data_IF_773330609362
#
_entry.id   IF_773330609362
#
_cell.length_a   1.000
_cell.length_b   1.000
_cell.length_c   1.000
_cell.angle_alpha   90.00
_cell.angle_beta   90.00
_cell.angle_gamma   90.00
#
_symmetry.space_group_name_H-M   'P 1'
#
loop_
_entity.id
_entity.type
_entity.pdbx_description
1 polymer ?
#
# COMPACT_ATOMS: atom_id res chain seq x y z
N UNK A 1 -67.56 25.90 23.18
CA UNK A 1 -66.73 26.79 22.64
C UNK A 1 -65.78 25.64 22.36
N UNK A 2 -65.00 25.30 20.90
CA UNK A 2 -64.06 24.86 20.75
C UNK A 2 -62.83 25.51 21.07
N UNK A 3 -61.84 25.05 22.29
CA UNK A 3 -60.38 25.27 21.79
C UNK A 3 -59.54 24.78 21.25
N UNK A 4 -59.47 25.11 19.69
CA UNK A 4 -58.07 24.59 19.26
C UNK A 4 -56.40 24.76 19.91
N UNK A 5 -55.84 23.76 20.00
CA UNK A 5 -54.38 23.67 20.86
C UNK A 5 -53.72 24.72 20.10
N UNK A 6 -52.94 25.83 20.32
CA UNK A 6 -51.92 26.91 19.70
C UNK A 6 -50.66 25.88 19.40
N UNK A 7 -50.96 25.89 18.17
CA UNK A 7 -49.19 25.29 17.71
C UNK A 7 -48.10 26.35 17.69
N UNK A 8 -47.64 26.08 18.87
CA UNK A 8 -46.03 26.62 18.54
C UNK A 8 -45.20 25.57 18.46
N UNK A 9 -44.28 24.94 17.37
CA UNK A 9 -42.64 25.72 17.23
C UNK A 9 -42.10 26.17 16.00
N UNK A 10 -43.27 27.49 15.45
CA UNK A 10 -42.48 27.63 14.05
C UNK A 10 -41.17 28.24 14.30
N UNK A 11 -40.97 29.41 15.48
CA UNK A 11 -39.73 30.02 15.26
C UNK A 11 -38.27 28.83 15.59
N UNK A 12 -38.30 27.71 16.31
CA UNK A 12 -37.01 26.85 17.08
C UNK A 12 -36.59 25.89 15.45
N UNK A 13 -38.02 25.74 14.68
CA UNK A 13 -37.52 25.17 13.14
C UNK A 13 -37.10 25.59 12.22
N UNK A 14 -37.34 27.40 12.49
CA UNK A 14 -36.63 28.51 11.36
C UNK A 14 -35.45 28.31 11.71
N UNK A 15 -34.96 28.56 13.09
CA UNK A 15 -33.35 28.72 13.69
C UNK A 15 -32.84 27.64 13.10
N UNK A 16 -33.00 26.10 13.35
CA UNK A 16 -32.61 25.29 13.41
C UNK A 16 -32.32 25.48 11.11
N UNK A 17 -33.44 25.48 10.83
CA UNK A 17 -33.35 25.38 9.38
C UNK A 17 -32.32 26.59 8.98
N UNK A 18 -32.37 27.64 9.36
CA UNK A 18 -31.26 28.64 8.95
C UNK A 18 -30.03 28.06 9.21
N UNK A 19 -29.58 27.63 10.28
CA UNK A 19 -28.47 27.73 10.75
C UNK A 19 -28.14 26.19 10.19
N UNK A 20 -28.75 25.14 9.70
CA UNK A 20 -28.66 24.09 8.62
C UNK A 20 -28.28 24.42 7.60
N UNK A 21 -28.99 25.27 6.72
CA UNK A 21 -28.55 25.90 5.07
C UNK A 21 -26.96 26.67 5.14
N UNK A 22 -27.16 27.48 6.38
CA UNK A 22 -25.41 28.16 6.47
C UNK A 22 -24.84 27.08 6.38
N UNK A 23 -24.49 26.20 7.54
CA UNK A 23 -23.56 25.07 7.35
C UNK A 23 -23.54 24.94 6.05
N UNK A 24 -24.82 24.45 5.32
CA UNK A 24 -24.28 23.19 3.91
C UNK A 24 -23.47 25.11 2.53
N UNK A 25 -23.87 26.06 3.27
CA UNK A 25 -23.40 26.90 2.35
C UNK A 25 -22.05 27.01 2.72
N UNK A 26 -21.77 27.35 3.43
CA UNK A 26 -19.98 27.06 4.57
C UNK A 26 -19.35 26.14 4.14
N UNK A 27 -20.53 24.75 3.85
CA UNK A 27 -19.76 23.53 3.64
C UNK A 27 -19.49 23.83 1.85
N UNK A 28 -20.20 23.52 1.42
CA UNK A 28 -19.90 24.06 -0.51
C UNK A 28 -18.94 25.21 -0.73
N UNK A 29 -18.95 26.39 -0.38
CA UNK A 29 -17.92 27.28 -0.42
C UNK A 29 -16.55 26.40 0.09
N UNK A 30 -16.09 26.16 1.10
CA UNK A 30 -15.35 25.19 1.56
C UNK A 30 -14.83 24.04 0.72
N UNK A 31 -15.59 23.51 -0.12
CA UNK A 31 -15.11 22.40 -0.83
C UNK A 31 -14.91 23.11 -2.07
N UNK A 32 -15.09 23.88 -2.99
CA UNK A 32 -14.71 24.21 -3.83
C UNK A 32 -13.41 24.99 -4.03
N UNK A 33 -12.38 25.09 -2.60
CA UNK A 33 -11.03 25.46 -2.32
C UNK A 33 -10.25 24.05 -2.22
N UNK A 34 -11.31 23.35 -1.99
CA UNK A 34 -10.19 21.68 -1.75
C UNK A 34 -10.03 21.05 -3.41
N UNK A 35 -8.68 21.04 -3.43
CA UNK A 35 -7.90 20.55 -4.61
C UNK A 35 -8.05 19.04 -4.98
N UNK A 36 -8.91 18.59 -5.38
CA UNK A 36 -9.17 16.65 -5.06
C UNK A 36 -8.22 16.49 -6.54
N UNK A 37 -7.62 15.31 -6.40
CA UNK A 37 -6.78 14.77 -7.65
C UNK A 37 -7.46 13.84 -8.26
N UNK A 38 -7.01 13.52 -9.68
CA UNK A 38 -8.19 12.82 -10.15
C UNK A 38 -8.47 11.45 -10.31
N UNK A 39 -7.58 10.99 -8.38
CA UNK A 39 -8.01 9.81 -8.01
C UNK A 39 -8.78 9.61 -6.65
N UNK A 40 -9.12 10.87 -6.54
CA UNK A 40 -8.95 10.97 -4.95
C UNK A 40 -10.83 11.60 -4.72
N UNK A 41 -11.69 11.44 -3.77
CA UNK A 41 -13.15 12.12 -3.64
C UNK A 41 -12.74 13.29 -2.51
N UNK A 42 -14.11 14.03 -2.73
CA UNK A 42 -14.00 15.17 -1.65
C UNK A 42 -14.45 15.12 -0.54
N UNK A 43 -14.61 13.99 -0.36
CA UNK A 43 -15.16 13.09 0.90
C UNK A 43 -13.76 13.01 1.76
N UNK A 44 -13.32 12.15 0.63
CA UNK A 44 -11.93 11.29 1.63
C UNK A 44 -11.22 12.85 1.67
N UNK A 45 -11.09 13.32 0.58
CA UNK A 45 -10.27 14.95 1.23
C UNK A 45 -10.89 15.64 2.54
N UNK A 46 -11.41 15.60 2.59
CA UNK A 46 -12.11 16.20 3.75
C UNK A 46 -11.76 15.29 4.93
N UNK A 47 -12.15 14.16 5.11
CA UNK A 47 -11.89 13.39 6.22
C UNK A 47 -10.28 13.26 6.20
N UNK A 48 -8.87 13.61 5.41
CA UNK A 48 -7.98 13.53 5.64
C UNK A 48 -7.60 14.68 5.76
N UNK A 49 -8.17 15.65 6.03
CA UNK A 49 -8.21 17.18 6.91
C UNK A 49 -8.53 16.93 8.22
N UNK A 50 -9.09 16.54 8.70
CA UNK A 50 -10.14 15.85 9.89
C UNK A 50 -9.04 15.24 10.86
N UNK A 51 -8.77 14.31 10.27
CA UNK A 51 -7.83 12.86 10.73
C UNK A 51 -6.46 12.88 10.48
N UNK A 52 -5.85 13.46 9.15
CA UNK A 52 -4.30 13.63 9.52
C UNK A 52 -3.47 14.86 10.06
N UNK A 53 -2.69 13.99 11.06
CA UNK A 53 -1.32 14.65 12.06
C UNK A 53 -0.69 15.56 11.11
N UNK A 54 0.07 16.30 11.45
CA UNK A 54 1.53 16.94 10.48
C UNK A 54 2.34 16.04 10.07
N UNK A 55 2.67 14.84 10.45
CA UNK A 55 3.23 13.73 10.07
C UNK A 55 2.78 13.18 8.95
N UNK A 56 1.42 12.69 8.66
CA UNK A 56 0.61 12.32 7.93
C UNK A 56 0.41 12.65 6.95
N UNK A 57 0.56 14.21 6.87
CA UNK A 57 0.53 15.54 5.96
C UNK A 57 1.89 15.20 4.69
N UNK A 58 2.99 15.01 5.91
CA UNK A 58 4.22 15.27 5.00
C UNK A 58 4.60 13.61 4.45
N UNK A 59 4.06 12.96 4.94
CA UNK A 59 3.68 11.74 4.20
C UNK A 59 3.43 11.43 3.13
N UNK A 60 1.80 12.16 3.04
CA UNK A 60 1.27 12.41 1.96
C UNK A 60 1.45 12.97 0.72
N UNK A 61 2.43 13.91 1.27
CA UNK A 61 2.70 15.01 0.15
C UNK A 61 4.05 14.19 -0.57
N UNK A 62 5.19 13.66 0.65
CA UNK A 62 5.96 12.98 -0.02
C UNK A 62 5.72 11.77 -1.05
N UNK A 63 4.61 11.09 -0.78
CA UNK A 63 4.14 9.69 -1.72
C UNK A 63 3.95 10.43 -2.64
N UNK A 64 2.90 11.87 -2.93
CA UNK A 64 2.68 12.37 -3.93
C UNK A 64 3.94 12.90 -4.99
N UNK A 65 4.81 13.58 -4.18
CA UNK A 65 5.99 13.96 -4.98
C UNK A 65 6.69 13.00 -5.37
N UNK A 66 6.45 11.68 -4.68
CA UNK A 66 7.32 10.56 -5.65
C UNK A 66 6.38 9.85 -6.64
N UNK A 67 5.02 10.30 -6.79
CA UNK A 67 4.41 9.60 -8.16
C UNK A 67 4.67 10.70 -8.88
N UNK A 68 4.55 12.06 -8.73
CA UNK A 68 5.17 13.06 -9.30
C UNK A 68 6.30 12.97 -10.02
N UNK A 69 7.49 12.81 -9.77
CA UNK A 69 8.72 12.78 -9.73
C UNK A 69 9.03 11.50 -10.66
N UNK A 70 8.08 10.43 -10.60
CA UNK A 70 7.95 9.14 -11.44
C UNK A 70 6.66 8.74 -12.24
N UNK A 71 6.50 9.95 -13.16
CA UNK A 71 5.19 9.48 -13.80
C UNK A 71 5.08 8.43 -14.75
N UNK A 72 4.46 7.14 -14.53
CA UNK A 72 4.30 6.06 -15.15
C UNK A 72 4.00 6.37 -16.29
N UNK A 73 4.41 6.02 -17.64
CA UNK A 73 4.14 5.47 -18.98
C UNK A 73 2.99 4.52 -18.75
N UNK A 74 1.59 4.27 -18.89
CA UNK A 74 0.62 3.59 -19.31
C UNK A 74 1.00 2.15 -19.96
N UNK A 75 1.58 1.38 -19.16
CA UNK A 75 1.42 -0.05 -19.08
C UNK A 75 0.01 -0.71 -18.86
N UNK A 76 -0.59 -0.82 -19.71
CA UNK A 76 -1.95 -1.76 -19.33
C UNK A 76 -1.89 -2.81 -19.45
N UNK A 77 -1.75 -3.44 -18.47
CA UNK A 77 -1.71 -4.93 -18.40
C UNK A 77 -3.74 -5.46 -17.93
N UNK A 78 -4.09 -5.57 -18.65
CA UNK A 78 -5.31 -6.69 -18.69
C UNK A 78 -5.60 -7.71 -17.56
N UNK A 79 -6.31 -7.79 -16.88
CA UNK A 79 -6.49 -8.58 -15.75
C UNK A 79 -6.49 -10.07 -16.78
N UNK A 80 -5.31 -11.18 -16.43
CA UNK A 80 -4.94 -12.48 -16.24
C UNK A 80 -5.81 -13.34 -15.51
N UNK A 81 -6.68 -14.15 -15.94
CA UNK A 81 -7.55 -15.46 -15.07
C UNK A 81 -6.43 -16.34 -14.05
N UNK A 82 -7.26 -16.45 -13.63
CA UNK A 82 -6.90 -17.18 -11.88
C UNK A 82 -6.45 -18.89 -12.45
N UNK A 83 -5.13 -18.99 -13.11
CA UNK A 83 -4.48 -20.24 -13.39
C UNK A 83 -4.07 -20.47 -11.95
N UNK A 84 -4.02 -21.61 -11.43
CA UNK A 84 -3.41 -21.77 -10.11
C UNK A 84 -1.80 -21.28 -10.49
N UNK A 85 -1.62 -20.32 -9.67
CA UNK A 85 -0.35 -19.87 -10.02
C UNK A 85 0.97 -20.71 -8.79
N UNK A 86 1.90 -21.30 -9.60
CA UNK A 86 2.67 -21.63 -8.68
C UNK A 86 3.39 -20.65 -7.26
N UNK A 87 2.95 -21.38 -5.77
CA UNK A 87 3.08 -20.31 -4.82
C UNK A 87 4.54 -20.23 -4.47
N UNK A 88 5.15 -18.97 -4.78
CA UNK A 88 6.54 -18.76 -5.24
C UNK A 88 6.92 -18.00 -3.69
N UNK A 89 6.32 -17.94 -2.30
CA UNK A 89 6.30 -16.88 -1.89
C UNK A 89 6.78 -17.63 -0.69
N UNK A 90 7.99 -17.13 0.24
CA UNK A 90 8.21 -18.17 1.44
C UNK A 90 8.00 -17.18 2.70
N UNK A 91 7.36 -18.48 3.72
CA UNK A 91 7.26 -18.12 5.12
C UNK A 91 7.64 -18.21 6.01
N UNK A 92 7.60 -17.74 6.95
CA UNK A 92 8.28 -17.80 8.59
C UNK A 92 8.00 -19.42 9.01
N UNK A 93 8.84 -20.43 8.65
CA UNK A 93 8.90 -21.37 9.40
C UNK A 93 8.76 -22.03 10.46
N UNK A 94 9.29 -20.93 11.53
CA UNK A 94 9.33 -20.85 12.85
C UNK A 94 7.74 -20.49 13.57
N UNK A 95 6.85 -20.07 12.77
CA UNK A 95 5.54 -19.56 13.52
C UNK A 95 4.64 -20.62 13.23
N UNK A 96 5.08 -21.65 11.96
CA UNK A 96 4.06 -23.02 11.37
C UNK A 96 3.70 -23.81 12.48
N UNK A 97 2.89 -24.48 12.43
CA UNK A 97 2.92 -25.94 12.94
C UNK A 97 3.61 -26.87 12.29
N UNK A 98 3.60 -27.85 12.91
CA UNK A 98 4.66 -29.14 12.48
C UNK A 98 4.69 -30.09 11.14
N UNK A 99 3.00 -30.04 10.67
CA UNK A 99 2.50 -30.35 9.45
C UNK A 99 2.49 -29.43 8.24
N UNK A 100 2.02 -27.91 8.48
CA UNK A 100 2.76 -26.72 7.45
C UNK A 100 4.12 -26.81 7.29
N UNK A 101 5.29 -26.91 8.42
CA UNK A 101 6.41 -26.89 8.15
C UNK A 101 6.98 -27.62 7.73
N UNK A 102 6.89 -28.92 7.85
CA UNK A 102 7.37 -30.29 6.89
C UNK A 102 7.00 -29.79 5.72
N UNK A 103 5.99 -29.33 5.09
CA UNK A 103 5.33 -29.37 3.57
C UNK A 103 6.49 -28.08 2.95
N UNK A 104 6.36 -26.64 4.14
CA UNK A 104 7.06 -25.44 3.50
C UNK A 104 8.90 -25.86 3.04
N UNK A 105 9.43 -26.98 4.30
CA UNK A 105 10.65 -27.33 4.22
C UNK A 105 11.13 -28.23 3.03
N UNK A 106 10.02 -28.88 2.40
CA UNK A 106 10.41 -29.44 1.03
C UNK A 106 10.36 -28.59 0.42
N UNK A 107 9.34 -28.24 0.24
CA UNK A 107 9.61 -26.61 -0.86
C UNK A 107 10.91 -25.96 -1.30
N UNK A 108 11.21 -25.58 0.15
CA UNK A 108 12.63 -24.79 0.21
C UNK A 108 13.54 -25.37 -0.11
N UNK A 109 13.86 -26.80 0.25
CA UNK A 109 14.68 -27.82 -0.47
C UNK A 109 15.07 -28.09 -1.79
N UNK A 110 13.79 -28.00 -2.31
CA UNK A 110 13.02 -28.17 -3.87
C UNK A 110 13.72 -26.69 -4.78
N UNK A 111 13.78 -25.50 -3.69
CA UNK A 111 13.99 -24.19 -4.84
C UNK A 111 15.18 -24.23 -5.16
N UNK A 112 16.40 -24.88 -4.43
CA UNK A 112 17.83 -25.03 -4.55
C UNK A 112 18.09 -23.50 -4.75
N UNK A 113 18.62 -22.98 -3.56
CA UNK A 113 19.10 -21.64 -3.43
C UNK A 113 20.23 -21.02 -3.39
N UNK A 114 20.72 -21.73 -3.64
CA UNK A 114 22.24 -21.78 -3.64
C UNK A 114 22.69 -21.32 -5.12
N UNK A 115 21.82 -21.38 -5.89
CA UNK A 115 21.95 -20.93 -7.06
C UNK A 115 21.62 -19.67 -7.55
N UNK A 116 21.13 -18.49 -6.52
CA UNK A 116 20.13 -17.48 -6.30
C UNK A 116 21.52 -16.30 -6.32
N UNK A 117 21.80 -15.49 -7.44
CA UNK A 117 22.85 -14.05 -6.95
C UNK A 117 21.85 -13.12 -6.66
N UNK A 118 22.31 -12.84 -5.48
CA UNK A 118 22.21 -11.52 -4.31
C UNK A 118 22.24 -10.21 -5.38
N UNK A 119 21.32 -9.66 -5.49
CA UNK A 119 21.16 -8.54 -6.88
C UNK A 119 22.61 -7.34 -6.33
N UNK A 120 23.17 -6.40 -6.94
CA UNK A 120 24.12 -5.54 -6.90
C UNK A 120 23.54 -4.07 -6.33
N UNK A 121 22.27 -4.13 -7.60
CA UNK A 121 21.76 -2.98 -7.44
C UNK A 121 20.29 -2.94 -7.22
N UNK A 122 19.55 -3.43 -6.14
CA UNK A 122 18.11 -3.54 -5.73
C UNK A 122 17.85 -2.01 -5.64
N UNK A 123 16.55 -1.87 -5.25
CA UNK A 123 15.87 -0.55 -5.48
C UNK A 123 15.86 -0.57 -4.14
N UNK A 124 15.77 0.92 -3.95
CA UNK A 124 15.77 1.57 -1.78
C UNK A 124 14.23 1.15 -1.29
N UNK A 125 14.27 1.38 0.00
CA UNK A 125 12.96 1.27 0.57
C UNK A 125 11.98 2.53 -0.10
N UNK A 126 12.27 3.50 -1.00
CA UNK A 126 11.43 4.07 -0.98
C UNK A 126 10.93 4.03 -2.52
N UNK A 127 12.44 3.60 -3.16
CA UNK A 127 11.43 2.81 -4.77
C UNK A 127 10.89 1.86 -4.73
N UNK A 128 10.87 1.22 -3.43
CA UNK A 128 9.93 0.07 -3.64
C UNK A 128 8.80 0.41 -3.53
N UNK A 129 8.55 1.21 -2.28
CA UNK A 129 7.26 1.72 -1.22
C UNK A 129 6.44 2.61 -2.65
N UNK A 130 7.35 3.41 -3.64
CA UNK A 130 6.52 4.10 -5.13
C UNK A 130 5.98 2.74 -5.95
N UNK A 131 7.09 1.83 -6.78
CA UNK A 131 6.73 0.72 -7.12
C UNK A 131 5.72 0.00 -6.78
N UNK A 132 5.16 -0.14 -5.38
CA UNK A 132 4.16 -0.97 -4.57
C UNK A 132 3.01 0.12 -4.54
N UNK A 133 3.21 1.09 -4.80
CA UNK A 133 1.42 2.68 -4.46
C UNK A 133 1.82 2.17 -6.14
N UNK A 134 1.97 1.92 -6.98
CA UNK A 134 1.65 1.74 -8.49
C UNK A 134 1.05 0.89 -8.62
N UNK A 135 1.73 -0.16 -8.21
CA UNK A 135 0.78 -1.73 -8.29
C UNK A 135 -0.73 -1.79 -8.02
N UNK A 136 -0.26 -1.33 -6.36
CA UNK A 136 -2.15 -1.62 -5.78
C UNK A 136 -2.94 0.13 -6.24
N UNK A 137 -2.56 0.67 -7.21
CA UNK A 137 -3.43 1.62 -7.85
C UNK A 137 -3.54 2.67 -6.87
N UNK A 138 -2.89 3.08 -6.15
CA UNK A 138 -2.71 4.30 -4.53
C UNK A 138 -3.39 3.26 -3.38
N UNK A 139 -3.92 1.89 -3.44
CA UNK A 139 -4.64 1.90 -2.25
C UNK A 139 -4.00 1.50 -0.96
N UNK A 140 -2.50 1.13 -1.58
CA UNK A 140 -1.48 1.11 -0.48
C UNK A 140 -1.19 2.14 0.31
N UNK A 141 -0.73 3.66 -0.45
CA UNK A 141 -1.19 4.93 0.17
C UNK A 141 -2.07 5.12 1.41
N UNK A 142 -3.44 4.59 1.07
CA UNK A 142 -4.21 4.93 2.41
C UNK A 142 -3.98 3.99 4.08
N UNK A 143 -3.48 2.38 3.37
CA UNK A 143 -2.74 1.92 4.02
C UNK A 143 -1.65 2.31 5.08
N UNK A 144 -0.64 2.56 4.43
CA UNK A 144 0.71 3.68 4.80
C UNK A 144 0.74 5.11 5.53
N UNK A 145 -0.55 5.50 5.36
CA UNK A 145 -1.00 6.75 6.36
C UNK A 145 -1.96 6.07 7.82
N UNK A 146 -2.93 5.70 6.95
CA UNK A 146 -3.72 5.16 8.22
C UNK A 146 -3.67 4.35 9.44
N UNK A 147 -2.11 3.56 9.26
CA UNK A 147 -1.94 2.74 9.68
C UNK A 147 -0.08 2.86 9.95
N UNK A 148 0.41 4.19 9.61
CA UNK A 148 1.66 4.80 10.03
C UNK A 148 2.93 3.52 9.53
N UNK A 149 2.31 3.00 8.13
CA UNK A 149 3.72 1.82 7.86
C UNK A 149 4.36 2.63 7.03
N UNK A 150 5.57 1.90 6.77
CA UNK A 150 6.66 2.21 6.07
C UNK A 150 6.53 1.31 5.14
N UNK A 151 7.16 0.79 3.94
CA UNK A 151 7.94 -0.50 3.48
C UNK A 151 9.14 -0.15 3.23
N UNK A 152 9.66 -1.66 4.03
CA UNK A 152 11.15 -1.59 4.43
C UNK A 152 11.88 -3.22 3.13
N UNK A 153 12.65 -2.68 2.03
CA UNK A 153 12.94 -3.86 1.64
C UNK A 153 14.00 -4.97 2.59
N UNK A 154 14.10 -5.99 2.21
CA UNK A 154 14.98 -6.94 2.79
C UNK A 154 16.11 -7.61 1.18
N UNK A 155 16.70 -8.76 1.64
CA UNK A 155 17.54 -8.90 0.82
C UNK A 155 17.12 -9.25 -1.03
N UNK A 156 17.22 -9.10 -1.76
CA UNK A 156 17.09 -9.05 -3.40
C UNK A 156 18.00 -9.94 -3.80
N UNK A 157 17.12 -10.47 -4.92
CA UNK A 157 18.06 -11.47 -5.64
C UNK A 157 17.79 -11.45 -7.21
N UNK A 158 18.85 -11.20 -7.99
CA UNK A 158 18.81 -11.36 -9.24
C UNK A 158 17.83 -12.41 -10.09
N UNK A 159 16.67 -11.62 -10.62
CA UNK A 159 15.81 -12.67 -11.52
C UNK A 159 15.64 -12.41 -13.42
N UNK A 160 16.77 -13.78 -13.23
CA UNK A 160 16.52 -14.28 -14.81
C UNK A 160 15.14 -14.06 -15.81
N UNK A 161 14.11 -14.14 -15.30
CA UNK A 161 12.98 -13.92 -15.72
C UNK A 161 12.71 -12.27 -16.25
N UNK A 162 12.90 -11.36 -16.52
CA UNK A 162 12.80 -10.13 -16.67
C UNK A 162 12.28 -9.61 -18.04
N UNK A 163 11.25 -10.80 -18.29
CA UNK A 163 9.91 -10.40 -18.92
C UNK A 163 10.31 -9.27 -20.13
N UNK A 164 11.41 -9.28 -20.64
CA UNK A 164 11.91 -8.36 -21.59
C UNK A 164 12.60 -7.13 -21.03
N UNK A 165 12.71 -6.77 -19.78
CA UNK A 165 12.84 -5.71 -18.75
C UNK A 165 14.01 -5.52 -18.98
N UNK A 166 14.80 -4.67 -18.79
CA UNK A 166 16.44 -3.80 -18.06
C UNK A 166 16.74 -5.08 -17.42
N UNK A 167 16.27 -5.21 -16.30
CA UNK A 167 16.62 -5.65 -14.83
C UNK A 167 15.18 -6.04 -14.28
N UNK A 168 15.66 -7.09 -13.85
CA UNK A 168 14.83 -7.66 -12.82
C UNK A 168 15.08 -8.07 -11.82
N UNK A 169 14.45 -8.15 -10.27
CA UNK A 169 15.23 -8.81 -8.82
C UNK A 169 13.81 -8.81 -8.24
N UNK A 170 13.78 -9.91 -7.33
CA UNK A 170 13.14 -10.36 -6.28
C UNK A 170 13.27 -9.94 -5.30
N UNK A 171 12.88 -9.37 -4.31
CA UNK A 171 13.43 -8.95 -2.97
C UNK A 171 11.49 -9.58 -1.98
N UNK A 172 12.92 -9.53 -0.35
CA UNK A 172 11.66 -9.54 0.05
C UNK A 172 11.24 -8.22 0.67
N UNK A 173 10.00 -7.60 1.06
CA UNK A 173 9.78 -6.70 1.68
C UNK A 173 9.19 -7.11 2.75
N UNK A 174 8.23 -5.58 3.77
CA UNK A 174 7.97 -5.88 5.21
C UNK A 174 7.25 -4.50 5.73
N UNK A 175 6.39 -4.31 5.94
CA UNK A 175 5.54 -3.75 6.42
C UNK A 175 5.76 -2.98 8.09
N UNK A 176 6.71 -2.00 7.97
CA UNK A 176 7.21 -1.19 9.58
C UNK A 176 6.10 -0.34 9.99
N UNK A 177 5.67 -0.37 10.87
CA UNK A 177 4.97 0.76 11.53
C UNK A 177 5.86 1.44 12.54
N UNK A 178 5.37 2.88 12.19
CA UNK A 178 6.62 3.46 12.51
C UNK A 178 5.64 4.49 14.29
N UNK A 179 4.77 3.93 14.31
CA UNK A 179 4.04 4.32 15.56
C UNK A 179 4.71 3.26 16.99
N UNK A 180 4.57 1.75 16.84
CA UNK A 180 5.00 0.85 17.17
C UNK A 180 6.87 0.85 17.13
N UNK A 181 7.23 0.81 16.05
CA UNK A 181 8.54 0.95 16.10
C UNK A 181 8.85 -1.02 15.80
N UNK A 182 7.75 -1.23 14.86
CA UNK A 182 7.84 -3.18 15.12
C UNK A 182 7.17 -3.16 13.24
N UNK A 183 7.74 -4.32 12.83
CA UNK A 183 6.99 -5.00 11.86
C UNK A 183 5.54 -5.23 12.33
N UNK A 184 4.64 -5.84 11.23
CA UNK A 184 3.29 -6.05 11.22
C UNK A 184 2.96 -6.90 9.61
N UNK A 185 2.09 -7.86 10.07
CA UNK A 185 1.72 -8.13 8.69
C UNK A 185 0.90 -7.67 7.89
N UNK A 186 0.25 -7.66 6.91
CA UNK A 186 -0.69 -7.15 5.95
C UNK A 186 -2.41 -6.94 7.33
N UNK A 187 -2.21 -4.96 7.43
CA UNK A 187 -3.60 -5.22 8.41
C UNK A 187 -4.73 -5.36 8.26
N UNK A 188 -5.30 -5.57 9.30
CA UNK A 188 -7.19 -6.56 9.14
C UNK A 188 -7.12 -7.24 8.34
N UNK A 189 -6.21 -8.58 8.23
CA UNK A 189 -6.43 -9.55 7.49
C UNK A 189 -6.61 -9.97 6.16
N UNK A 190 -7.11 -8.72 5.29
CA UNK A 190 -6.69 -8.70 4.19
C UNK A 190 -5.79 -8.60 3.63
N UNK A 191 -5.52 -9.84 2.96
CA UNK A 191 -3.79 -10.06 2.14
C UNK A 191 -3.33 -9.40 0.95
N UNK A 192 -3.94 -7.66 1.42
CA UNK A 192 -3.46 -6.47 0.54
C UNK A 192 -2.24 -6.41 -0.37
N UNK A 193 -1.19 -7.36 0.90
CA UNK A 193 0.30 -7.48 0.40
C UNK A 193 0.83 -8.78 0.60
N UNK A 194 1.77 -9.30 -0.06
CA UNK A 194 2.78 -10.50 0.40
C UNK A 194 3.65 -9.77 0.84
N UNK A 195 4.59 -10.52 1.40
CA UNK A 195 5.80 -10.31 1.90
C UNK A 195 7.47 -10.25 0.54
N UNK A 196 7.22 -10.57 -0.38
CA UNK A 196 8.31 -10.32 -1.53
C UNK A 196 8.06 -10.21 -2.83
N UNK A 197 7.93 -9.53 -3.96
CA UNK A 197 7.71 -9.31 -5.41
C UNK A 197 8.72 -9.52 -6.23
N UNK A 198 8.41 -9.15 -7.31
CA UNK A 198 9.56 -8.69 -8.36
C UNK A 198 9.35 -7.34 -8.71
N UNK A 199 10.44 -6.89 -8.76
CA UNK A 199 11.09 -5.32 -9.07
C UNK A 199 11.86 -5.29 -10.48
N UNK A 200 11.63 -4.40 -11.26
CA UNK A 200 12.09 -4.37 -12.87
C UNK A 200 11.96 -2.77 -12.87
N UNK A 201 13.29 -2.61 -13.85
CA UNK A 201 13.33 -1.63 -14.46
C UNK A 201 13.07 -1.70 -16.19
N UNK A 202 12.05 -0.77 -16.68
CA UNK A 202 12.29 -1.43 -18.54
C UNK A 202 13.81 -0.93 -19.62
N UNK A 203 14.13 -0.05 -18.63
CA UNK A 203 15.75 0.61 -19.20
C UNK A 203 16.57 0.94 -18.12
N UNK A 204 17.77 1.04 -18.16
CA UNK A 204 18.92 1.22 -17.87
C UNK A 204 18.52 2.65 -17.08
N UNK A 205 18.62 2.85 -15.69
CA UNK A 205 18.44 3.94 -14.51
C UNK A 205 16.73 4.45 -15.12
N UNK A 206 15.76 3.40 -15.23
CA UNK A 206 14.72 3.80 -15.44
C UNK A 206 13.86 3.68 -14.03
N UNK A 207 12.64 4.11 -13.52
CA UNK A 207 12.23 4.08 -12.35
C UNK A 207 11.87 2.30 -12.09
N UNK A 208 11.92 2.05 -10.74
CA UNK A 208 11.09 0.53 -10.37
C UNK A 208 9.92 0.17 -10.83
N UNK A 209 9.49 -0.41 -11.42
CA UNK A 209 7.99 -1.05 -11.17
C UNK A 209 8.25 -2.15 -10.64
N UNK A 210 6.55 -3.05 -10.57
CA UNK A 210 6.83 -3.90 -9.61
C UNK A 210 5.74 -5.04 -10.39
N UNK A 211 5.45 -6.60 -9.70
CA UNK A 211 4.62 -7.04 -10.13
C UNK A 211 5.06 -8.48 -9.21
N UNK A 212 3.68 -9.02 -9.07
CA UNK A 212 3.85 -10.77 -8.44
C UNK A 212 5.19 -11.50 -8.59
N UNK A 213 5.49 -12.14 -7.20
CA UNK A 213 7.07 -12.78 -7.93
C UNK A 213 6.64 -14.03 -8.30
N UNK A 214 7.59 -13.91 -9.08
CA UNK A 214 7.95 -15.10 -10.49
C UNK A 214 8.97 -16.35 -9.94
N UNK A 215 9.80 -15.78 -9.10
CA UNK A 215 10.96 -16.93 -8.70
C UNK A 215 11.12 -16.62 -6.57
N UNK A 216 10.83 -18.17 -6.62
CA UNK A 216 10.86 -17.76 -5.36
C UNK A 216 12.10 -17.92 -4.89
N UNK A 217 12.30 -16.95 -3.05
CA UNK A 217 13.17 -16.60 -2.47
C UNK A 217 13.48 -16.91 -1.27
N UNK A 218 14.55 -16.93 -0.83
CA UNK A 218 14.82 -17.50 1.12
C UNK A 218 14.07 -16.91 2.43
N UNK A 219 13.59 -16.91 2.47
CA UNK A 219 12.87 -16.05 4.29
C UNK A 219 14.20 -15.70 4.35
N UNK A 220 13.63 -13.99 4.88
CA UNK A 220 15.13 -13.33 5.34
C UNK A 220 14.68 -13.06 7.05
N UNK A 221 14.93 -14.17 7.48
CA UNK A 221 14.96 -14.15 8.99
C UNK A 221 15.48 -12.88 9.68
N UNK A 222 16.78 -12.55 9.26
CA UNK A 222 17.76 -11.48 9.64
C UNK A 222 17.31 -10.00 9.83
N UNK A 223 16.32 -9.98 8.45
CA UNK A 223 15.38 -8.75 8.05
C UNK A 223 14.05 -8.50 8.40
N UNK A 224 13.62 -8.86 9.27
CA UNK A 224 12.55 -9.45 10.14
C UNK A 224 12.96 -9.03 11.34
N UNK A 225 13.92 -10.09 11.84
CA UNK A 225 14.06 -9.95 13.42
C UNK A 225 15.21 -8.36 14.12
N UNK A 226 15.19 -6.93 12.17
CA UNK A 226 16.39 -6.44 13.12
C UNK A 226 14.95 -5.27 13.84
N UNK A 227 13.71 -5.71 13.20
CA UNK A 227 12.63 -4.50 13.06
C UNK A 227 11.49 -5.47 14.50
N UNK A 228 11.47 -6.60 14.71
CA UNK A 228 11.18 -6.89 16.52
C UNK A 228 11.21 -6.13 17.58
#
# INVERSE_FOLDING_TARGET
MKQFPSSKPKRSILKIVGLSLLLIIVFLAVSNFIEVKKNETLLYKIQQYLTYSKEDWENYKQNQKLLDENPAIASSTDTVDVASSADFYSYDTTRMTEAVKREELKLIKNANFDQLKKAENPPKDNDAQAALIRFTQGRLTDVIINQKLDIKIGKCYENKNTEGNFRCVSCMIMLYNRDTKTWQEAPNGENFMQNAYDFYQASENDIWDTKDLSMRIPYDYEFFRKYE
#
